data_IF_837497136875
#
_entry.id   IF_837497136875
#
_cell.length_a   1.000
_cell.length_b   1.000
_cell.length_c   1.000
_cell.angle_alpha   90.00
_cell.angle_beta   90.00
_cell.angle_gamma   90.00
#
_symmetry.space_group_name_H-M   'P 1'
#
loop_
_entity.id
_entity.type
_entity.pdbx_description
1 polymer ?
#
# COMPACT_ATOMS: atom_id res chain seq x y z
N UNK A 1 -27.19 38.38 -3.62
CA UNK A 1 -26.93 36.90 -3.12
C UNK A 1 -25.95 36.98 -2.18
N UNK A 2 -25.50 36.11 -0.63
CA UNK A 2 -25.15 36.35 0.53
C UNK A 2 -23.63 35.58 0.27
N UNK A 3 -22.47 35.55 0.14
CA UNK A 3 -21.80 34.81 0.18
C UNK A 3 -21.40 34.42 1.66
N UNK A 4 -21.48 33.42 2.15
CA UNK A 4 -21.77 32.94 3.59
C UNK A 4 -19.77 32.77 3.41
N UNK A 5 -18.85 33.64 4.55
CA UNK A 5 -18.19 33.17 5.07
C UNK A 5 -17.53 32.78 6.12
N UNK A 6 -16.89 31.09 6.46
CA UNK A 6 -17.22 30.52 7.53
C UNK A 6 -16.11 31.12 8.51
N UNK A 7 -16.70 30.78 9.52
CA UNK A 7 -16.70 31.12 11.07
C UNK A 7 -15.42 29.98 11.77
N UNK A 8 -14.28 30.99 12.25
CA UNK A 8 -13.49 29.81 12.84
C UNK A 8 -13.66 29.68 14.58
N UNK A 9 -14.15 28.41 14.99
CA UNK A 9 -13.81 28.31 16.41
C UNK A 9 -13.97 26.94 16.50
N UNK A 10 -12.86 26.21 17.51
CA UNK A 10 -12.12 26.51 18.63
C UNK A 10 -10.83 25.95 18.89
N UNK A 11 -9.72 26.72 19.66
CA UNK A 11 -8.57 25.81 19.86
C UNK A 11 -8.33 24.88 21.06
N UNK A 12 -8.06 23.77 21.19
CA UNK A 12 -7.91 22.79 22.16
C UNK A 12 -6.64 23.15 22.26
N UNK A 13 -6.01 22.46 23.86
CA UNK A 13 -5.07 22.75 24.68
C UNK A 13 -3.75 22.03 23.83
N UNK A 14 -4.35 21.34 23.02
CA UNK A 14 -3.08 20.60 22.76
C UNK A 14 -2.42 20.64 21.23
N UNK A 15 -2.83 22.08 20.48
CA UNK A 15 -1.77 22.59 18.99
C UNK A 15 -2.62 21.92 17.79
N UNK A 16 -3.71 20.66 17.91
CA UNK A 16 -4.41 20.20 17.00
C UNK A 16 -5.43 20.88 16.29
N UNK A 17 -5.29 21.42 14.84
CA UNK A 17 -6.39 22.25 14.27
C UNK A 17 -7.44 20.23 13.68
N UNK A 18 -8.63 20.70 14.08
CA UNK A 18 -9.54 19.87 13.31
C UNK A 18 -9.85 20.01 12.25
N UNK A 19 -9.72 19.85 10.46
CA UNK A 19 -9.73 19.81 9.58
C UNK A 19 -11.30 18.82 9.24
N UNK A 20 -12.58 19.48 9.52
CA UNK A 20 -13.64 18.99 9.25
C UNK A 20 -13.87 18.53 7.74
N UNK A 21 -13.62 17.45 7.16
CA UNK A 21 -13.48 17.44 5.38
C UNK A 21 -15.65 17.45 5.56
N UNK A 22 -15.91 18.17 4.86
CA UNK A 22 -17.42 18.36 4.28
C UNK A 22 -17.01 17.08 3.16
N UNK A 23 -17.18 15.89 3.69
CA UNK A 23 -17.93 14.06 2.62
C UNK A 23 -19.23 14.94 1.86
N UNK A 24 -18.81 15.06 0.33
CA UNK A 24 -20.07 15.43 -1.05
C UNK A 24 -20.37 13.70 -0.82
N UNK A 25 -21.29 13.41 -0.39
CA UNK A 25 -21.99 12.62 -0.72
C UNK A 25 -22.00 11.91 -2.64
N UNK A 26 -20.47 11.11 -2.61
CA UNK A 26 -21.22 10.39 -3.71
C UNK A 26 -21.34 8.48 -3.55
N UNK A 27 -22.40 8.24 -3.92
CA UNK A 27 -22.81 6.97 -4.22
C UNK A 27 -21.77 6.20 -5.05
N UNK A 28 -20.97 5.80 -3.77
CA UNK A 28 -19.95 4.28 -4.16
C UNK A 28 -20.39 3.20 -4.15
N UNK A 29 -20.41 2.69 -5.28
CA UNK A 29 -20.92 1.06 -5.46
C UNK A 29 -19.33 0.10 -5.48
N UNK A 30 -19.44 -0.61 -4.26
CA UNK A 30 -18.24 -1.28 -4.17
C UNK A 30 -18.29 -2.47 -4.31
N UNK A 31 -17.25 -3.05 -4.64
CA UNK A 31 -17.36 -4.46 -5.00
C UNK A 31 -16.90 -5.05 -3.50
N UNK A 32 -18.00 -6.53 -3.37
CA UNK A 32 -17.84 -6.89 -2.18
C UNK A 32 -17.29 -8.67 -2.40
N UNK A 33 -17.12 -8.73 -1.48
CA UNK A 33 -16.42 -10.43 -1.37
C UNK A 33 -17.40 -11.32 0.10
N UNK A 34 -17.80 -12.25 -0.29
CA UNK A 34 -18.18 -13.27 0.44
C UNK A 34 -17.39 -14.23 0.79
N UNK A 35 -17.30 -14.53 2.14
CA UNK A 35 -16.33 -15.79 2.44
C UNK A 35 -17.48 -16.88 2.77
N UNK A 36 -16.79 -18.60 2.15
CA UNK A 36 -17.37 -19.46 2.11
C UNK A 36 -16.23 -19.71 2.95
N UNK A 37 -16.71 -20.80 4.12
CA UNK A 37 -15.49 -21.77 5.25
C UNK A 37 -14.62 -22.51 4.72
N UNK A 38 -14.14 -22.54 3.11
CA UNK A 38 -13.07 -22.80 2.40
C UNK A 38 -12.29 -21.94 1.74
N UNK A 39 -10.79 -22.87 1.27
CA UNK A 39 -10.02 -21.95 0.87
C UNK A 39 -10.10 -20.86 -0.41
N UNK A 40 -10.86 -20.59 -0.70
CA UNK A 40 -11.71 -20.22 -1.94
C UNK A 40 -12.37 -19.22 -1.60
N UNK A 41 -11.91 -17.65 -2.43
CA UNK A 41 -12.16 -16.17 -2.33
C UNK A 41 -12.96 -16.18 -3.27
N UNK A 42 -13.93 -15.09 -3.13
CA UNK A 42 -15.02 -14.81 -4.22
C UNK A 42 -15.30 -13.30 -4.35
N UNK A 43 -14.27 -12.85 -5.22
CA UNK A 43 -14.13 -11.36 -5.52
C UNK A 43 -15.53 -10.65 -6.16
N UNK A 44 -16.69 -10.67 -5.46
CA UNK A 44 -18.08 -10.05 -6.29
C UNK A 44 -18.26 -8.74 -6.66
N UNK A 45 -17.34 -8.84 -8.06
CA UNK A 45 -17.53 -8.19 -8.80
C UNK A 45 -19.26 -8.05 -9.15
N UNK A 46 -19.95 -6.32 -9.38
CA UNK A 46 -20.95 -6.19 -9.61
C UNK A 46 -21.34 -7.10 -11.17
N UNK A 47 -20.13 -7.32 -12.00
CA UNK A 47 -19.97 -7.72 -13.26
C UNK A 47 -19.23 -9.26 -13.35
N UNK A 48 -19.07 -9.61 -12.28
CA UNK A 48 -18.09 -11.17 -11.86
C UNK A 48 -17.96 -12.41 -10.62
N UNK A 49 -17.97 -13.12 -10.47
CA UNK A 49 -16.91 -13.44 -9.30
C UNK A 49 -15.39 -14.04 -9.65
N UNK A 50 -15.04 -13.56 -8.74
CA UNK A 50 -13.71 -14.09 -9.31
C UNK A 50 -13.28 -15.02 -8.32
N UNK A 51 -12.57 -16.64 -8.55
CA UNK A 51 -12.16 -17.16 -7.57
C UNK A 51 -10.88 -16.83 -7.27
N UNK A 52 -10.38 -16.38 -5.98
CA UNK A 52 -8.79 -16.73 -5.34
C UNK A 52 -8.39 -17.62 -4.76
N UNK A 53 -7.16 -18.33 -4.46
CA UNK A 53 -7.04 -18.75 -3.35
C UNK A 53 -6.01 -17.95 -2.48
N UNK A 54 -5.64 -18.02 -1.64
CA UNK A 54 -4.96 -17.33 -0.41
C UNK A 54 -3.62 -18.30 -0.67
N UNK A 55 -2.69 -17.51 -0.77
CA UNK A 55 -1.36 -18.18 -0.55
C UNK A 55 -0.07 -17.08 0.64
N UNK A 56 -0.92 -16.95 1.62
CA UNK A 56 -0.07 -16.04 2.17
C UNK A 56 0.59 -16.76 3.93
N UNK A 57 1.82 -16.52 4.65
CA UNK A 57 1.94 -16.45 5.90
C UNK A 57 1.79 -14.84 6.88
N UNK A 58 1.39 -13.91 5.77
CA UNK A 58 1.69 -12.68 6.46
C UNK A 58 0.44 -12.15 6.89
N UNK A 59 0.05 -11.81 8.18
CA UNK A 59 -0.96 -11.26 9.12
C UNK A 59 -2.00 -10.78 8.18
N UNK A 60 -1.34 -9.27 8.05
CA UNK A 60 -2.00 -8.33 6.87
C UNK A 60 -2.15 -8.30 5.56
N UNK A 61 -1.62 -9.28 4.92
CA UNK A 61 -1.88 -9.36 3.39
C UNK A 61 -1.86 -10.60 2.89
N UNK A 62 -3.07 -10.82 1.72
CA UNK A 62 -3.47 -11.99 1.37
C UNK A 62 -2.82 -11.93 0.20
N UNK A 63 -2.09 -12.84 -0.89
CA UNK A 63 -1.85 -12.55 -2.37
C UNK A 63 -3.05 -14.15 -2.72
N UNK A 64 -3.77 -13.16 -3.65
CA UNK A 64 -4.86 -14.18 -4.20
C UNK A 64 -4.39 -14.36 -5.80
N UNK A 65 -4.59 -15.64 -6.06
CA UNK A 65 -4.44 -16.06 -7.77
C UNK A 65 -5.75 -16.19 -8.14
N UNK A 66 -5.29 -15.62 -9.21
CA UNK A 66 -7.00 -15.60 -9.91
C UNK A 66 -7.13 -16.57 -11.12
N UNK A 67 -7.87 -17.67 -11.01
CA UNK A 67 -7.91 -18.53 -11.73
C UNK A 67 -8.66 -19.30 -13.02
N UNK A 68 -8.72 -18.03 -13.96
CA UNK A 68 -9.18 -17.47 -14.88
C UNK A 68 -8.27 -16.91 -15.76
N UNK A 69 -7.67 -17.21 -16.90
CA UNK A 69 -7.03 -16.81 -18.18
C UNK A 69 -7.52 -15.16 -18.53
N UNK A 70 -6.51 -14.44 -18.61
CA UNK A 70 -7.10 -13.24 -19.14
C UNK A 70 -8.14 -13.19 -19.99
N UNK A 71 -7.38 -13.96 -21.31
CA UNK A 71 -8.57 -13.93 -22.33
C UNK A 71 -10.41 -14.48 -21.84
N UNK A 72 -10.15 -15.30 -20.73
CA UNK A 72 -11.53 -15.96 -20.62
C UNK A 72 -12.21 -15.14 -19.86
N UNK A 73 -11.27 -14.22 -18.74
CA UNK A 73 -11.98 -12.80 -18.11
C UNK A 73 -12.14 -11.68 -19.42
N UNK A 74 -11.83 -11.39 -20.20
CA UNK A 74 -11.90 -10.54 -21.41
C UNK A 74 -13.63 -10.94 -21.84
N UNK A 75 -13.37 -12.32 -22.69
CA UNK A 75 -14.56 -12.49 -23.38
C UNK A 75 -15.39 -12.91 -22.40
N UNK A 76 -15.79 -13.53 -21.25
CA UNK A 76 -16.60 -13.27 -20.38
C UNK A 76 -17.16 -12.28 -19.60
N UNK A 77 -16.84 -10.94 -20.22
CA UNK A 77 -16.75 -9.41 -19.78
C UNK A 77 -16.72 -9.06 -21.09
N UNK A 78 -16.97 -9.16 -22.02
CA UNK A 78 -17.27 -8.26 -23.37
C UNK A 78 -18.73 -8.12 -23.39
N UNK A 79 -19.51 -8.49 -23.00
CA UNK A 79 -20.95 -7.67 -23.07
C UNK A 79 -20.91 -6.20 -22.17
N UNK A 80 -20.56 -6.60 -20.86
CA UNK A 80 -20.22 -5.54 -19.73
C UNK A 80 -19.24 -4.25 -20.23
N UNK A 81 -18.07 -5.01 -20.82
CA UNK A 81 -16.78 -4.04 -21.77
C UNK A 81 -18.14 -2.65 -22.81
N UNK A 82 -18.82 -3.59 -23.23
CA UNK A 82 -19.52 -3.15 -24.60
C UNK A 82 -20.60 -1.99 -23.79
N UNK A 83 -20.93 -2.61 -22.86
CA UNK A 83 -22.18 -1.68 -21.79
C UNK A 83 -21.50 -0.49 -21.02
N UNK A 84 -20.13 -0.38 -20.40
CA UNK A 84 -19.10 0.19 -20.15
C UNK A 84 -18.96 1.28 -20.98
N UNK A 85 -18.28 1.07 -22.57
CA UNK A 85 -17.82 1.53 -23.55
C UNK A 85 -19.30 3.07 -24.00
N UNK A 86 -20.51 2.22 -24.27
CA UNK A 86 -21.43 2.76 -24.38
C UNK A 86 -22.39 3.84 -23.24
N UNK A 87 -21.76 3.53 -22.05
CA UNK A 87 -22.24 4.38 -20.87
C UNK A 87 -20.62 5.22 -20.44
N UNK A 88 -19.79 5.00 -21.05
CA UNK A 88 -18.47 6.36 -21.08
C UNK A 88 -18.42 7.16 -22.43
N UNK A 89 -19.14 6.46 -23.29
CA UNK A 89 -18.84 7.59 -24.57
C UNK A 89 -20.30 8.02 -24.62
N UNK A 90 -21.62 7.93 -23.94
CA UNK A 90 -22.15 8.30 -24.13
C UNK A 90 -23.06 9.21 -22.85
N UNK A 91 -22.56 8.76 -21.39
CA UNK A 91 -22.88 9.43 -20.63
C UNK A 91 -21.77 10.41 -19.42
N UNK A 92 -20.65 10.34 -20.31
CA UNK A 92 -18.91 10.54 -20.15
C UNK A 92 -18.84 10.44 -18.12
N UNK A 93 -19.06 9.65 -17.94
CA UNK A 93 -19.11 9.39 -16.63
C UNK A 93 -18.19 7.82 -16.22
N UNK A 94 -16.46 8.27 -16.55
CA UNK A 94 -15.52 7.72 -15.93
C UNK A 94 -15.85 7.63 -14.47
N UNK A 95 -15.90 6.30 -13.60
CA UNK A 95 -15.61 6.11 -12.44
C UNK A 95 -15.26 4.89 -12.27
N UNK A 96 -15.94 3.71 -13.22
CA UNK A 96 -15.57 2.31 -13.28
C UNK A 96 -14.62 1.71 -13.65
N UNK A 97 -13.62 1.69 -12.90
CA UNK A 97 -12.35 0.76 -13.57
C UNK A 97 -12.54 -0.45 -13.50
N UNK A 98 -12.40 -1.47 -14.63
CA UNK A 98 -13.56 -2.19 -14.47
C UNK A 98 -12.40 -2.82 -14.48
N UNK A 99 -13.02 -4.09 -13.58
CA UNK A 99 -11.68 -4.94 -12.84
C UNK A 99 -11.67 -6.31 -13.59
N UNK A 100 -11.71 -6.29 -14.54
CA UNK A 100 -11.26 -7.33 -15.45
C UNK A 100 -9.65 -7.19 -15.77
N UNK A 101 -9.00 -5.37 -15.76
CA UNK A 101 -7.65 -5.48 -15.71
C UNK A 101 -6.30 -6.09 -15.07
N UNK A 102 -7.06 -6.62 -13.61
CA UNK A 102 -6.24 -7.22 -12.66
C UNK A 102 -5.31 -8.27 -13.43
N UNK A 103 -4.39 -8.41 -12.72
CA UNK A 103 -3.24 -9.28 -12.84
C UNK A 103 -3.77 -10.40 -12.32
N UNK A 104 -3.10 -11.75 -13.02
CA UNK A 104 -3.13 -13.10 -12.10
C UNK A 104 -3.02 -12.98 -11.08
N UNK A 105 -1.85 -12.31 -10.47
CA UNK A 105 -1.55 -12.38 -8.92
C UNK A 105 -1.66 -10.54 -8.51
N UNK A 106 -2.44 -10.83 -7.22
CA UNK A 106 -2.93 -10.09 -6.67
C UNK A 106 -2.38 -9.69 -5.22
N UNK A 107 -2.55 -8.91 -4.48
CA UNK A 107 -2.16 -8.73 -3.25
C UNK A 107 -3.33 -7.90 -2.51
N UNK A 108 -3.99 -8.17 -1.26
CA UNK A 108 -4.97 -7.65 -0.65
C UNK A 108 -4.64 -7.36 0.69
N UNK A 109 -4.30 -6.11 1.03
CA UNK A 109 -4.18 -5.68 2.31
C UNK A 109 -5.17 -5.25 2.99
N UNK A 110 -5.68 -6.41 4.03
CA UNK A 110 -7.09 -6.13 4.70
C UNK A 110 -6.09 -5.07 6.02
N UNK A 111 -7.73 -4.64 6.54
CA UNK A 111 -8.19 -3.69 7.45
C UNK A 111 -9.47 -4.25 8.44
N UNK A 112 -9.20 -3.65 9.54
CA UNK A 112 -9.67 -4.06 10.69
C UNK A 112 -11.19 -3.44 10.09
N UNK A 113 -12.52 -4.45 10.91
CA UNK A 113 -13.58 -3.95 10.42
C UNK A 113 -14.26 -2.18 10.99
N UNK A 114 -15.34 -1.87 10.43
CA UNK A 114 -15.39 -0.37 10.84
C UNK A 114 -15.76 -1.12 12.42
N UNK A 115 -15.45 0.10 13.07
CA UNK A 115 -15.75 0.01 14.74
C UNK A 115 -14.60 -0.43 15.64
N UNK A 116 -13.57 -1.79 14.75
CA UNK A 116 -11.87 -1.61 15.77
C UNK A 116 -11.60 -0.73 15.98
N UNK A 117 -11.51 0.48 17.11
CA UNK A 117 -10.64 1.07 17.78
C UNK A 117 -9.86 1.26 17.76
N UNK A 118 -8.23 1.55 17.40
CA UNK A 118 -7.07 1.50 17.96
C UNK A 118 -7.39 2.88 18.77
N UNK A 119 -6.31 3.24 19.65
CA UNK A 119 -6.41 4.37 20.48
C UNK A 119 -6.00 5.39 19.67
N UNK A 120 -5.84 5.74 18.79
CA UNK A 120 -5.41 6.97 18.03
C UNK A 120 -6.29 7.37 16.87
N UNK A 121 -6.43 6.36 16.25
CA UNK A 121 -7.22 6.58 14.65
C UNK A 121 -7.81 5.30 14.07
N UNK A 122 -9.22 5.53 13.91
CA UNK A 122 -10.28 4.69 13.29
C UNK A 122 -9.74 3.57 12.03
N UNK A 123 -9.57 2.44 12.36
CA UNK A 123 -9.29 1.95 11.30
C UNK A 123 -9.73 1.76 9.36
N UNK A 124 -10.95 2.46 9.15
CA UNK A 124 -11.46 3.09 8.52
C UNK A 124 -10.59 4.23 7.69
N UNK A 125 -9.96 5.00 8.61
CA UNK A 125 -8.93 6.39 8.56
C UNK A 125 -7.63 5.78 7.75
N UNK A 126 -7.16 5.05 8.35
CA UNK A 126 -5.96 4.40 8.14
C UNK A 126 -5.85 4.10 6.54
N UNK A 127 -6.71 3.18 6.39
CA UNK A 127 -7.06 2.76 4.76
C UNK A 127 -7.37 3.77 3.98
N UNK A 128 -8.22 4.98 4.45
CA UNK A 128 -8.48 6.00 3.46
C UNK A 128 -6.77 7.00 3.23
N UNK A 129 -6.34 7.06 4.19
CA UNK A 129 -4.77 7.49 4.43
C UNK A 129 -4.20 6.67 3.28
N UNK A 130 -4.31 5.82 3.58
CA UNK A 130 -3.49 5.01 2.39
C UNK A 130 -3.66 4.53 1.44
N UNK A 131 -4.79 4.58 0.86
CA UNK A 131 -5.77 4.68 -0.37
C UNK A 131 -5.21 6.15 -0.81
N UNK A 132 -5.77 7.06 -0.43
CA UNK A 132 -5.01 8.66 -0.58
C UNK A 132 -3.83 8.64 -0.81
N UNK A 133 -2.99 8.31 -0.08
CA UNK A 133 -1.73 8.49 -0.94
C UNK A 133 -0.91 7.29 -1.67
N UNK A 134 -1.53 6.48 -1.83
CA UNK A 134 -1.73 5.70 -3.55
C UNK A 134 -2.22 6.37 -4.71
N UNK A 135 -3.32 6.67 -4.51
CA UNK A 135 -3.54 8.18 -5.48
C UNK A 135 -2.82 9.16 -5.83
N UNK A 136 -2.04 9.95 -5.26
CA UNK A 136 -1.56 10.94 -5.13
C UNK A 136 -0.19 10.61 -5.65
N UNK A 137 0.52 8.88 -5.31
CA UNK A 137 1.73 8.89 -5.53
C UNK A 137 1.26 8.33 -7.30
N UNK A 138 0.26 8.67 -7.55
CA UNK A 138 -0.03 7.53 -9.06
C UNK A 138 1.49 7.26 -10.39
N UNK A 139 1.87 8.42 -10.17
CA UNK A 139 3.14 8.63 -11.31
C UNK A 139 4.11 7.54 -10.67
N UNK A 140 4.25 7.66 -9.14
CA UNK A 140 5.57 6.30 -8.82
C UNK A 140 5.26 4.72 -8.72
N UNK A 141 3.56 4.35 -9.27
CA UNK A 141 3.14 3.33 -8.93
C UNK A 141 3.78 2.31 -10.07
N UNK A 142 3.95 1.02 -9.56
CA UNK A 142 4.83 -0.04 -10.26
C UNK A 142 6.63 0.31 -10.32
N UNK A 143 6.86 1.31 -10.17
CA UNK A 143 8.49 1.49 -9.86
C UNK A 143 9.00 1.58 -8.77
N UNK A 144 8.69 2.64 -7.92
CA UNK A 144 8.98 2.41 -6.54
C UNK A 144 7.86 1.87 -5.57
N UNK A 145 6.91 2.26 -5.94
CA UNK A 145 5.59 1.30 -4.85
C UNK A 145 4.87 0.68 -5.71
N UNK A 146 3.93 -0.38 -5.23
CA UNK A 146 3.23 -1.03 -5.65
C UNK A 146 1.85 -0.35 -6.60
N UNK A 147 1.64 -0.73 -7.18
CA UNK A 147 0.45 -0.49 -8.42
C UNK A 147 -0.70 -1.00 -7.74
N UNK A 148 -1.34 0.88 -6.98
CA UNK A 148 -3.44 0.32 -6.46
C UNK A 148 -4.21 -0.01 -7.55
N UNK A 149 -4.76 -1.10 -7.07
CA UNK A 149 -6.30 -1.57 -7.82
C UNK A 149 -7.56 -0.45 -7.41
N UNK A 150 -7.32 -0.07 -6.55
CA UNK A 150 -8.44 0.57 -5.86
C UNK A 150 -8.63 -0.31 -4.00
N UNK A 151 -9.70 -0.48 -3.86
CA UNK A 151 -10.11 -1.12 -2.52
C UNK A 151 -11.30 -2.16 -2.82
N UNK A 152 -11.82 -2.74 -1.52
CA UNK A 152 -12.77 -3.56 -1.77
C UNK A 152 -13.42 -3.75 -0.22
N UNK A 153 -14.46 -4.24 -0.50
CA UNK A 153 -15.46 -4.76 0.95
C UNK A 153 -15.09 -6.43 0.92
N UNK A 154 -14.87 -6.66 2.39
CA UNK A 154 -15.04 -8.34 2.79
C UNK A 154 -16.12 -8.61 3.74
N UNK A 155 -17.01 -8.79 3.61
CA UNK A 155 -18.07 -8.71 4.39
C UNK A 155 -18.12 -7.57 5.38
N UNK A 156 -17.12 -7.73 6.78
CA UNK A 156 -16.94 -6.63 7.98
C UNK A 156 -16.24 -6.41 8.19
N UNK A 157 -15.05 -6.62 6.76
CA UNK A 157 -13.47 -5.53 6.77
C UNK A 157 -13.54 -4.64 5.19
N UNK A 158 -12.73 -4.59 5.52
CA UNK A 158 -12.34 -3.50 3.97
C UNK A 158 -10.66 -3.69 3.50
N UNK A 159 -10.35 -3.63 2.30
CA UNK A 159 -9.02 -4.08 1.89
C UNK A 159 -8.69 -3.14 0.69
N UNK A 160 -7.21 -2.80 0.54
CA UNK A 160 -6.86 -2.25 -0.69
C UNK A 160 -6.02 -3.42 -1.72
N UNK A 161 -6.41 -3.42 -2.55
CA UNK A 161 -5.56 -4.18 -3.59
C UNK A 161 -4.90 -3.67 -4.37
N UNK A 162 -3.59 -4.43 -4.11
CA UNK A 162 -2.15 -3.88 -4.52
C UNK A 162 -1.61 -5.14 -5.69
N UNK A 163 -0.17 -4.59 -6.37
CA UNK A 163 0.37 -4.95 -7.35
C UNK A 163 1.37 -6.26 -6.60
N UNK A 164 1.34 -7.47 -7.10
CA UNK A 164 2.06 -8.51 -6.14
C UNK A 164 3.07 -8.54 -7.04
N UNK A 165 4.27 -8.33 -5.97
CA UNK A 165 5.76 -8.04 -6.26
C UNK A 165 6.05 -9.60 -6.06
N UNK A 166 6.93 -9.93 -6.95
CA UNK A 166 7.34 -11.27 -6.30
C UNK A 166 8.66 -10.82 -5.91
N UNK A 167 9.29 -11.64 -5.10
CA UNK A 167 10.12 -11.29 -3.82
C UNK A 167 10.12 -11.17 -2.32
N UNK A 168 10.81 -11.04 -1.88
CA UNK A 168 11.12 -10.73 -0.17
C UNK A 168 10.90 -9.57 0.38
N UNK A 169 11.24 -9.43 1.69
CA UNK A 169 11.23 -7.70 2.57
C UNK A 169 12.63 -8.21 2.95
N UNK A 170 13.39 -6.77 2.98
CA UNK A 170 15.03 -7.22 3.23
C UNK A 170 14.77 -7.32 4.63
N UNK A 171 13.91 -7.02 5.01
CA UNK A 171 13.72 -8.09 6.40
C UNK A 171 13.59 -9.47 6.88
N UNK A 172 13.17 -9.97 5.70
CA UNK A 172 13.14 -11.64 5.07
C UNK A 172 14.98 -11.80 4.38
N UNK A 173 14.87 -11.18 3.71
CA UNK A 173 16.26 -11.59 3.29
C UNK A 173 17.75 -11.82 4.17
N UNK A 174 17.31 -10.46 5.26
CA UNK A 174 18.23 -10.66 6.41
C UNK A 174 18.17 -12.01 7.56
N UNK A 175 16.66 -12.25 7.76
CA UNK A 175 16.75 -13.37 8.14
C UNK A 175 17.27 -15.00 8.03
N UNK A 176 17.34 -14.93 6.50
CA UNK A 176 17.72 -15.66 5.86
C UNK A 176 19.15 -15.98 5.82
N UNK A 177 19.88 -15.08 6.25
CA UNK A 177 21.84 -14.80 6.24
C UNK A 177 22.20 -15.80 7.51
N UNK A 178 23.14 -16.55 7.51
CA UNK A 178 23.81 -17.12 7.89
C UNK A 178 23.84 -16.63 9.63
N UNK A 179 23.15 -17.19 11.23
CA UNK A 179 23.32 -16.27 12.15
C UNK A 179 24.50 -17.26 12.74
N UNK A 180 25.40 -16.43 13.44
CA UNK A 180 26.27 -16.99 14.66
C UNK A 180 25.34 -17.68 15.80
N UNK A 181 25.75 -19.10 16.21
CA UNK A 181 25.21 -19.98 16.76
C UNK A 181 25.49 -19.21 18.16
N UNK A 182 24.52 -18.45 18.84
CA UNK A 182 24.61 -17.91 20.66
C UNK A 182 24.15 -16.76 20.96
N UNK A 183 23.66 -15.89 19.78
CA UNK A 183 23.28 -14.93 20.29
C UNK A 183 21.39 -15.17 20.10
N UNK A 184 21.03 -14.74 20.98
CA UNK A 184 19.34 -14.40 21.36
C UNK A 184 18.97 -12.98 20.56
N UNK A 185 19.80 -12.21 20.37
CA UNK A 185 19.45 -11.09 19.70
C UNK A 185 19.95 -10.89 18.57
N UNK A 186 18.90 -11.22 17.75
CA UNK A 186 19.17 -11.68 15.86
C UNK A 186 19.89 -10.32 15.56
N UNK A 187 20.68 -9.71 15.33
CA UNK A 187 21.68 -8.81 15.05
C UNK A 187 22.01 -9.32 14.11
N UNK A 188 22.34 -9.04 13.05
CA UNK A 188 23.20 -9.51 12.15
C UNK A 188 24.47 -9.56 12.14
N UNK A 189 25.98 -10.19 11.94
CA UNK A 189 27.09 -10.25 12.08
C UNK A 189 27.69 -9.77 10.48
N UNK A 190 28.12 -8.27 10.61
CA UNK A 190 28.34 -7.92 9.17
C UNK A 190 29.84 -8.40 8.81
N UNK A 191 30.67 -9.28 9.84
CA UNK A 191 31.92 -9.75 9.12
C UNK A 191 31.62 -11.76 9.20
N UNK A 192 30.33 -11.89 8.77
CA UNK A 192 29.40 -13.16 8.17
C UNK A 192 28.83 -12.70 6.74
N UNK A 193 28.67 -11.62 6.29
CA UNK A 193 28.23 -11.23 5.19
C UNK A 193 29.55 -11.31 4.16
N UNK A 194 29.61 -11.84 3.14
CA UNK A 194 30.05 -11.97 1.89
C UNK A 194 30.53 -10.83 1.33
N UNK A 195 31.76 -10.72 0.92
CA UNK A 195 31.95 -8.96 -0.22
C UNK A 195 31.13 -8.62 -1.19
N UNK A 196 30.35 -9.79 -1.64
CA UNK A 196 29.44 -9.99 -2.54
C UNK A 196 27.75 -9.39 -1.64
N UNK A 197 27.75 -9.53 -0.70
CA UNK A 197 26.35 -9.96 -0.14
C UNK A 197 26.58 -7.85 0.18
N UNK A 198 27.88 -7.62 0.84
CA UNK A 198 27.37 -6.47 1.44
C UNK A 198 27.88 -5.13 -0.07
N UNK A 199 28.50 -5.31 -1.24
CA UNK A 199 28.67 -4.80 -2.61
C UNK A 199 26.58 -4.97 -2.97
N UNK A 200 26.00 -5.89 -2.85
CA UNK A 200 25.00 -5.88 -3.14
C UNK A 200 23.76 -4.93 -2.07
N UNK A 201 24.20 -5.23 -0.93
CA UNK A 201 23.82 -4.32 0.18
C UNK A 201 23.39 -2.87 -0.22
N UNK A 202 24.76 -2.77 -0.27
CA UNK A 202 24.93 -1.11 -0.84
C UNK A 202 23.89 -0.30 -1.79
N UNK A 203 24.05 -1.37 -3.22
CA UNK A 203 22.90 -0.95 -4.05
C UNK A 203 21.61 -0.86 -3.92
N UNK A 204 21.06 -1.53 -2.94
CA UNK A 204 19.92 -2.24 -2.48
C UNK A 204 19.51 -0.64 -1.72
N UNK A 205 20.21 -0.22 -0.66
CA UNK A 205 20.58 0.93 -0.44
C UNK A 205 20.31 1.91 -1.00
N UNK A 206 21.23 2.24 -2.16
CA UNK A 206 21.12 3.42 -3.07
C UNK A 206 20.23 3.54 -3.48
N UNK A 207 19.42 2.36 -4.33
CA UNK A 207 18.09 2.07 -4.76
C UNK A 207 17.02 2.70 -3.67
N UNK A 208 16.45 2.53 -2.67
CA UNK A 208 16.06 2.23 -2.02
C UNK A 208 16.01 4.17 -1.56
N UNK A 209 17.35 4.84 -1.63
CA UNK A 209 17.23 6.22 -1.23
C UNK A 209 16.73 6.86 -2.27
N UNK A 210 17.19 6.55 -3.17
CA UNK A 210 16.49 6.92 -4.24
C UNK A 210 15.03 6.75 -4.50
N UNK A 211 14.34 6.16 -4.03
CA UNK A 211 12.67 5.74 -4.06
C UNK A 211 11.95 6.49 -2.99
N UNK A 212 12.73 6.45 -1.74
CA UNK A 212 12.45 7.43 -0.78
C UNK A 212 12.05 8.74 -0.86
N UNK A 213 13.76 9.28 -1.76
CA UNK A 213 13.71 10.51 -2.31
C UNK A 213 12.48 10.74 -3.25
N UNK A 214 12.07 10.46 -3.95
CA UNK A 214 10.75 10.14 -5.10
C UNK A 214 9.53 10.74 -4.18
N UNK A 215 8.91 9.92 -3.00
CA UNK A 215 8.36 9.94 -1.94
C UNK A 215 8.45 11.17 -1.43
N UNK A 216 9.34 11.41 -1.16
CA UNK A 216 8.89 12.50 0.14
C UNK A 216 9.26 13.98 -0.98
N UNK A 217 9.33 13.86 -2.02
CA UNK A 217 8.69 15.14 -2.54
C UNK A 217 7.21 15.29 -2.52
N UNK A 218 6.66 14.19 -2.23
CA UNK A 218 4.92 14.30 -1.67
C UNK A 218 4.52 14.04 -0.30
N UNK A 219 5.50 12.94 0.27
CA UNK A 219 5.32 12.58 1.60
C UNK A 219 6.19 12.24 2.17
N UNK A 220 5.89 12.04 3.71
CA UNK A 220 6.18 11.56 4.76
C UNK A 220 5.99 10.17 4.83
N UNK A 221 7.00 9.11 4.49
CA UNK A 221 6.08 7.42 4.96
C UNK A 221 5.62 7.42 6.15
N UNK A 222 6.49 7.92 7.44
CA UNK A 222 6.51 8.18 8.33
C UNK A 222 6.89 6.50 9.20
N UNK A 223 7.59 5.53 8.73
CA UNK A 223 7.56 4.39 8.98
C UNK A 223 8.40 3.60 8.06
N UNK A 224 9.44 4.17 7.93
CA UNK A 224 10.44 3.22 6.67
C UNK A 224 11.23 2.27 7.73
N UNK A 225 11.28 1.15 7.65
CA UNK A 225 12.10 0.14 8.14
C UNK A 225 11.97 -1.32 7.18
N UNK A 226 12.99 -2.50 7.66
CA UNK A 226 13.14 -3.17 6.54
C UNK A 226 11.93 -4.14 6.48
N UNK A 227 11.12 -4.07 6.79
CA UNK A 227 9.79 -4.83 6.44
C UNK A 227 9.02 -4.18 5.73
N UNK A 228 8.92 -2.81 5.34
CA UNK A 228 8.38 -1.90 4.41
C UNK A 228 9.17 -1.90 3.01
N UNK A 229 10.42 -2.44 3.63
CA UNK A 229 11.50 -2.49 1.95
C UNK A 229 11.19 -3.73 1.11
N UNK A 230 10.40 -3.64 -0.21
CA UNK A 230 10.60 -4.83 -0.87
C UNK A 230 11.53 -5.39 -1.59
N UNK A 231 12.08 -6.36 -2.09
CA UNK A 231 13.15 -6.58 -3.08
C UNK A 231 12.12 -7.08 -3.94
N UNK A 232 12.57 -6.78 -5.46
CA UNK A 232 11.94 -7.28 -6.72
C UNK A 232 12.87 -8.34 -7.16
N UNK A 233 12.60 -9.36 -7.90
CA UNK A 233 13.41 -10.21 -8.84
C UNK A 233 14.86 -10.04 -9.53
N UNK A 234 14.45 -8.22 -10.49
CA UNK A 234 15.12 -7.41 -11.01
C UNK A 234 15.36 -6.55 -9.65
N UNK A 235 16.45 -6.64 -9.14
CA UNK A 235 16.72 -5.89 -7.83
C UNK A 235 16.21 -4.82 -8.02
N UNK A 236 14.68 -4.47 -7.98
CA UNK A 236 13.82 -3.38 -7.76
C UNK A 236 13.54 -3.22 -6.60
N UNK A 237 13.73 -2.12 -6.38
CA UNK A 237 13.55 -1.49 -4.63
C UNK A 237 12.34 -1.03 -4.67
N UNK A 238 11.25 -1.88 -3.80
CA UNK A 238 9.79 -0.78 -3.54
C UNK A 238 9.22 -0.69 -2.47
N UNK A 239 9.03 0.23 -2.02
CA UNK A 239 8.31 0.93 -0.79
C UNK A 239 6.89 0.83 -0.46
N UNK A 240 6.45 -0.16 0.50
CA UNK A 240 5.26 -0.37 0.66
C UNK A 240 4.82 -0.02 2.47
N UNK A 241 3.68 0.03 2.71
CA UNK A 241 2.73 0.17 3.72
C UNK A 241 2.54 1.70 4.25
N UNK A 242 1.67 2.18 3.20
CA UNK A 242 1.48 3.91 3.50
C UNK A 242 0.41 4.27 4.54
N UNK A 243 0.37 3.77 5.67
CA UNK A 243 -0.78 3.55 6.61
C UNK A 243 -0.56 4.63 7.47
N UNK A 244 0.93 4.87 7.85
CA UNK A 244 1.73 6.46 8.72
C UNK A 244 2.07 7.02 8.01
N UNK A 245 1.69 7.47 6.52
CA UNK A 245 1.92 8.24 5.41
C UNK A 245 1.59 9.68 5.54
N UNK A 246 1.87 10.86 5.50
CA UNK A 246 1.42 12.38 6.06
C UNK A 246 1.68 13.03 4.58
N UNK A 247 1.07 13.61 3.97
CA UNK A 247 1.20 14.47 3.07
C UNK A 247 2.51 15.55 3.38
N UNK A 248 3.14 15.66 2.19
CA UNK A 248 4.37 17.15 2.67
C UNK A 248 3.54 18.55 3.13
N UNK A 249 2.69 18.89 2.40
CA UNK A 249 2.17 20.01 2.39
C UNK A 249 1.24 20.51 3.72
N UNK A 250 1.14 18.78 4.88
CA UNK A 250 0.56 19.09 5.96
C UNK A 250 1.65 18.81 7.41
N UNK A 251 2.96 18.34 7.07
CA UNK A 251 4.27 18.69 7.60
C UNK A 251 4.26 19.85 7.83
N UNK A 252 4.60 20.59 9.20
CA UNK A 252 4.57 21.83 9.41
C UNK A 252 5.74 22.19 9.11
N UNK A 253 6.04 23.62 9.05
CA UNK A 253 7.22 24.07 8.38
C UNK A 253 8.57 24.40 8.81
N UNK A 254 8.62 23.36 10.40
CA UNK A 254 9.99 23.11 11.34
C UNK A 254 10.56 21.83 11.01
N UNK A 255 10.19 21.05 9.76
CA UNK A 255 10.77 19.62 10.00
C UNK A 255 10.80 19.34 8.49
N UNK A 256 12.08 19.68 7.75
CA UNK A 256 12.34 18.48 6.46
C UNK A 256 11.76 17.60 6.25
N UNK A 257 11.08 16.86 5.69
CA UNK A 257 10.37 15.86 5.93
C UNK A 257 11.43 14.74 4.90
N UNK A 258 12.24 15.06 3.61
CA UNK A 258 13.26 14.33 3.50
C UNK A 258 14.11 14.18 4.14
N UNK A 259 14.51 15.33 4.92
CA UNK A 259 15.78 14.60 5.99
C UNK A 259 14.59 13.70 7.14
N UNK A 260 13.87 14.11 7.37
CA UNK A 260 13.04 12.90 8.33
C UNK A 260 13.09 11.21 7.70
N UNK A 261 12.65 11.26 6.19
CA UNK A 261 12.81 9.93 5.61
C UNK A 261 14.14 9.59 5.39
N UNK A 262 14.79 10.16 5.42
CA UNK A 262 16.35 10.14 4.53
C UNK A 262 17.44 9.73 6.38
N UNK A 263 16.88 10.11 7.50
CA UNK A 263 17.87 10.19 8.67
C UNK A 263 17.37 8.49 8.89
N UNK A 264 15.96 8.00 8.88
CA UNK A 264 15.47 6.96 9.33
C UNK A 264 16.22 5.92 8.06
N UNK A 265 16.47 5.95 7.20
CA UNK A 265 16.50 4.80 6.30
C UNK A 265 18.26 5.02 6.70
N UNK A 266 19.08 5.85 6.35
CA UNK A 266 20.79 6.15 6.83
C UNK A 266 20.92 5.61 8.01
N UNK A 267 20.30 6.14 9.08
CA UNK A 267 20.30 5.52 10.67
C UNK A 267 19.79 3.49 10.37
N UNK A 268 19.25 3.42 10.07
CA UNK A 268 18.45 1.98 9.74
C UNK A 268 19.98 1.30 9.25
N UNK A 269 20.28 1.49 8.05
CA UNK A 269 21.37 0.86 7.33
C UNK A 269 22.72 1.08 7.95
N UNK A 270 23.08 2.41 8.53
CA UNK A 270 24.21 2.70 9.49
C UNK A 270 24.25 1.96 10.36
N UNK A 271 23.19 1.72 11.24
CA UNK A 271 22.89 0.60 12.47
C UNK A 271 23.28 -1.08 12.09
N UNK A 272 23.20 -1.02 10.59
CA UNK A 272 23.90 -2.61 9.90
C UNK A 272 24.90 -2.88 9.30
N UNK A 273 25.31 -1.68 8.85
CA UNK A 273 26.89 -1.69 8.78
C UNK A 273 28.09 -0.86 9.52
N UNK A 274 27.77 -0.80 10.43
CA UNK A 274 28.59 -0.15 11.52
C UNK A 274 28.85 -1.07 12.22
N UNK A 275 28.39 -2.70 12.49
CA UNK A 275 28.84 -3.65 12.79
C UNK A 275 29.63 -4.48 12.31
#
# INVERSE_FOLDING_TARGET
MQIAVPRVSTTHKNGWRDVVYQSSTMSRKHTRLDFNTSPHWVLHSPFANLYATIDSKRKKAHVLTLQSSLLARFLNRLPFILQWLVNHLIYGKATLWPGWILPQKIVVKRFPPEGYKSDEIPAYQLRDYELQAYNDLHELQGRVIPRCYGSVQMQSETGIILEWIPGETLLDWFKRQPKQQGNEQHKLDRSQLSKEDLEWLNAIYSKAKVAVSEISKYFIHGDIHFENILIGPDTRVIIIDFENSIPETMASEEDDALERNNIDLDRMFAELLSN
#
